data_IF_573236246993
#
_entry.id   IF_573236246993
#
_cell.length_a   1.000
_cell.length_b   1.000
_cell.length_c   1.000
_cell.angle_alpha   90.00
_cell.angle_beta   90.00
_cell.angle_gamma   90.00
#
_symmetry.space_group_name_H-M   'P 1'
#
loop_
_entity.id
_entity.type
_entity.pdbx_description
1 polymer ?
#
# COMPACT_ATOMS: atom_id res chain seq x y z
N UNK A 1 3.32 11.67 11.64
CA UNK A 1 2.48 10.65 11.35
C UNK A 1 2.97 9.27 12.06
N UNK A 2 2.34 8.37 12.65
CA UNK A 2 2.44 7.63 13.33
C UNK A 2 1.68 6.65 12.40
N UNK A 3 2.37 5.15 13.59
CA UNK A 3 1.71 3.86 12.60
C UNK A 3 0.29 3.82 13.20
N UNK A 4 -0.51 4.37 13.47
CA UNK A 4 -1.49 4.17 14.12
C UNK A 4 -2.55 4.98 13.01
N UNK A 5 -2.09 6.12 13.03
CA UNK A 5 -2.64 7.17 11.56
C UNK A 5 -2.34 6.27 10.24
N UNK A 6 -1.58 5.76 9.93
CA UNK A 6 -1.01 5.32 8.93
C UNK A 6 -1.88 4.20 8.29
N UNK A 7 -2.03 2.74 9.90
CA UNK A 7 -2.97 2.05 9.73
C UNK A 7 -4.63 2.24 9.46
N UNK A 8 -4.93 3.64 10.27
CA UNK A 8 -6.68 3.88 10.12
C UNK A 8 -6.30 4.49 8.15
N UNK A 9 -5.35 5.00 7.51
CA UNK A 9 -5.24 5.44 6.46
C UNK A 9 -5.36 4.34 5.47
N UNK A 10 -4.71 3.02 5.39
CA UNK A 10 -5.10 2.08 4.98
C UNK A 10 -5.67 1.53 4.77
N UNK A 11 -6.53 1.25 6.26
CA UNK A 11 -8.12 0.85 6.16
C UNK A 11 -8.93 1.68 5.39
N UNK A 12 -9.44 3.05 5.70
CA UNK A 12 -10.35 4.11 4.82
C UNK A 12 -9.63 3.72 3.61
N UNK A 13 -8.15 3.55 2.77
CA UNK A 13 -8.37 3.29 1.26
C UNK A 13 -9.06 1.93 1.15
N UNK A 14 -8.81 1.19 1.59
CA UNK A 14 -9.68 -0.52 2.07
C UNK A 14 -11.09 0.09 1.50
N UNK A 15 -11.56 0.51 2.39
CA UNK A 15 -13.28 1.02 2.76
C UNK A 15 -13.07 1.31 0.98
N UNK A 16 -12.64 3.11 0.48
CA UNK A 16 -13.02 3.54 -0.12
C UNK A 16 -12.98 2.82 -1.54
N UNK A 17 -11.75 1.41 -2.18
CA UNK A 17 -11.59 0.86 -2.96
C UNK A 17 -13.32 0.58 -3.16
N UNK A 18 -13.63 -0.75 -2.03
CA UNK A 18 -14.77 -1.42 -1.93
C UNK A 18 -16.01 -0.39 -2.32
N UNK A 19 -16.22 0.65 -1.85
CA UNK A 19 -17.25 1.67 -1.85
C UNK A 19 -17.79 1.97 -3.84
N UNK A 20 -16.04 2.07 -4.12
CA UNK A 20 -15.85 2.35 -5.78
C UNK A 20 -15.94 0.96 -6.77
N UNK A 21 -15.81 0.13 -6.04
CA UNK A 21 -15.77 -1.03 -6.58
C UNK A 21 -17.27 -1.55 -6.92
N UNK A 22 -18.29 -1.27 -5.92
CA UNK A 22 -19.77 -1.59 -5.74
C UNK A 22 -20.42 -0.41 -6.62
N UNK A 23 -19.60 0.51 -7.27
CA UNK A 23 -20.38 1.25 -8.43
C UNK A 23 -20.21 1.17 -9.12
N UNK A 24 -19.03 0.51 -9.83
CA UNK A 24 -19.04 -0.04 -10.82
C UNK A 24 -19.65 -0.63 -11.65
N UNK A 25 -19.80 -0.41 -13.54
CA UNK A 25 -20.76 -0.91 -14.14
C UNK A 25 -20.58 -2.74 -14.06
N UNK A 26 -21.74 -3.35 -14.97
CA UNK A 26 -21.43 -4.92 -14.53
C UNK A 26 -20.77 -5.65 -16.23
N UNK A 27 -20.08 -4.79 -16.48
CA UNK A 27 -19.11 -5.29 -18.01
C UNK A 27 -18.31 -5.93 -17.74
N UNK A 28 -17.70 -6.98 -18.88
CA UNK A 28 -16.61 -7.67 -18.22
C UNK A 28 -15.38 -6.71 -17.64
N UNK A 29 -15.43 -5.55 -18.54
CA UNK A 29 -13.94 -5.17 -18.04
C UNK A 29 -13.98 -5.04 -16.45
N UNK A 30 -15.04 -3.88 -16.76
CA UNK A 30 -15.17 -3.59 -15.04
C UNK A 30 -15.22 -4.55 -13.78
N UNK A 31 -15.91 -6.23 -14.17
CA UNK A 31 -15.74 -7.18 -13.19
C UNK A 31 -14.60 -7.36 -13.15
N UNK A 32 -13.50 -7.55 -14.04
CA UNK A 32 -12.07 -8.20 -14.34
C UNK A 32 -11.37 -7.08 -13.34
N UNK A 33 -11.66 -6.04 -13.83
CA UNK A 33 -10.55 -4.87 -13.01
C UNK A 33 -10.89 -4.74 -11.38
N UNK A 34 -12.50 -4.64 -11.39
CA UNK A 34 -13.09 -5.00 -9.62
C UNK A 34 -12.40 -6.08 -9.04
N UNK A 35 -12.27 -7.31 -9.76
CA UNK A 35 -11.90 -7.78 -8.71
C UNK A 35 -10.34 -8.29 -8.33
N UNK A 36 -9.25 -7.28 -9.40
CA UNK A 36 -7.94 -7.14 -9.05
C UNK A 36 -7.77 -5.95 -8.37
N UNK A 37 -8.39 -5.35 -7.99
CA UNK A 37 -8.23 -3.64 -7.44
C UNK A 37 -8.96 -4.18 -5.69
N UNK A 38 -10.04 -4.81 -5.89
CA UNK A 38 -10.11 -5.11 -4.77
C UNK A 38 -9.52 -5.77 -3.95
N UNK A 39 -8.71 -6.72 -4.40
CA UNK A 39 -7.59 -7.81 -3.65
C UNK A 39 -6.73 -6.53 -3.22
N UNK A 40 -6.04 -6.06 -4.46
CA UNK A 40 -4.46 -5.14 -4.15
C UNK A 40 -4.84 -3.68 -3.09
N UNK A 41 -6.49 -3.25 -3.74
CA UNK A 41 -6.19 -1.93 -2.26
C UNK A 41 -6.85 -2.44 -0.89
N UNK A 42 -7.16 -3.95 -0.74
CA UNK A 42 -7.51 -4.05 0.41
C UNK A 42 -6.31 -5.20 1.70
N UNK A 43 -5.21 -5.38 0.54
CA UNK A 43 -4.01 -6.09 1.28
C UNK A 43 -2.69 -5.19 1.97
N UNK A 44 -3.28 -3.91 1.65
CA UNK A 44 -2.24 -3.20 2.41
C UNK A 44 -2.56 -2.98 3.74
N UNK A 45 -3.63 -2.87 4.18
CA UNK A 45 -4.11 -2.71 5.88
C UNK A 45 -3.83 -3.64 6.62
N UNK A 46 -3.82 -4.78 5.48
CA UNK A 46 -3.62 -6.39 6.52
C UNK A 46 -2.11 -6.34 6.81
N UNK A 47 -1.43 -6.03 5.67
CA UNK A 47 -0.11 -6.91 5.55
C UNK A 47 0.65 -5.14 6.25
N UNK A 48 0.02 -4.28 6.35
CA UNK A 48 0.53 -2.98 7.24
C UNK A 48 0.67 -3.38 8.47
N UNK A 49 -0.64 -3.69 9.20
CA UNK A 49 -0.85 -4.13 10.79
C UNK A 49 0.26 -5.31 10.83
N UNK A 50 0.31 -6.17 10.06
CA UNK A 50 1.12 -7.88 10.14
C UNK A 50 2.52 -7.16 10.57
N UNK A 51 2.99 -5.90 9.74
CA UNK A 51 4.13 -5.47 9.77
C UNK A 51 4.26 -4.24 11.11
N UNK A 52 3.65 -4.17 11.56
CA UNK A 52 3.77 -3.37 13.36
C UNK A 52 3.51 -4.67 13.96
N UNK A 53 2.91 -5.32 13.86
CA UNK A 53 3.13 -6.64 15.21
C UNK A 53 4.57 -7.64 14.94
N UNK A 54 5.26 -7.37 13.85
CA UNK A 54 7.02 -7.84 13.20
C UNK A 54 7.36 -8.05 14.64
N UNK A 55 8.24 -9.01 14.92
CA UNK A 55 9.17 -9.43 15.69
C UNK A 55 10.67 -9.03 15.39
N UNK A 56 10.98 -9.00 14.24
CA UNK A 56 12.42 -8.26 13.85
C UNK A 56 12.27 -7.31 13.07
N UNK A 57 13.46 -6.89 12.69
CA UNK A 57 13.48 -5.91 11.33
C UNK A 57 13.35 -6.16 10.37
N UNK A 58 13.85 -7.53 9.89
CA UNK A 58 13.94 -8.34 8.69
C UNK A 58 12.38 -8.38 8.76
N UNK A 59 11.80 -8.95 9.51
CA UNK A 59 10.25 -9.40 8.94
C UNK A 59 9.48 -8.23 8.88
N UNK A 60 9.85 -7.17 9.54
CA UNK A 60 8.98 -5.82 9.45
C UNK A 60 9.51 -5.03 7.77
N UNK A 61 10.44 -5.36 7.54
CA UNK A 61 11.01 -5.01 6.17
C UNK A 61 10.21 -5.93 4.94
N UNK A 62 10.28 -6.78 5.21
CA UNK A 62 9.88 -8.08 4.15
C UNK A 62 8.27 -7.95 4.17
N UNK A 63 7.45 -7.68 5.35
CA UNK A 63 5.96 -7.07 5.38
C UNK A 63 5.76 -5.26 4.49
N UNK A 64 6.88 -4.36 4.97
CA UNK A 64 6.69 -2.96 4.08
C UNK A 64 6.48 -3.72 2.36
N UNK A 65 7.40 -4.21 2.21
CA UNK A 65 8.03 -4.63 0.84
C UNK A 65 7.04 -5.27 0.20
N UNK A 66 6.09 -6.55 0.96
CA UNK A 66 4.52 -6.58 0.55
C UNK A 66 3.69 -4.83 0.44
N UNK A 67 3.27 -4.58 1.39
CA UNK A 67 2.78 -3.16 0.95
C UNK A 67 2.70 -2.20 0.11
N UNK A 68 4.12 -2.29 -0.12
CA UNK A 68 4.76 -1.51 -1.52
C UNK A 68 4.09 -2.01 -2.64
N UNK A 69 4.47 -3.40 -2.79
CA UNK A 69 4.03 -3.98 -4.51
C UNK A 69 2.48 -3.51 -4.06
N UNK A 70 1.51 -4.16 -3.40
CA UNK A 70 0.26 -3.84 -3.12
C UNK A 70 -0.95 -2.69 -3.48
N UNK A 71 0.29 -1.76 -2.96
CA UNK A 71 0.06 -0.02 -3.43
C UNK A 71 0.28 0.15 -4.44
N UNK A 72 1.39 -0.41 -5.00
CA UNK A 72 2.11 -0.10 -6.19
C UNK A 72 0.81 -0.74 -7.70
N UNK A 73 0.31 -1.95 -7.46
CA UNK A 73 -0.66 -2.37 -8.25
C UNK A 73 -1.92 -1.70 -8.19
N UNK A 74 -2.04 -1.24 -6.72
CA UNK A 74 -3.64 -0.47 -6.43
C UNK A 74 -3.95 0.72 -7.71
N UNK A 75 -2.59 1.37 -7.41
CA UNK A 75 -2.35 2.86 -7.98
C UNK A 75 -2.28 2.20 -9.88
N UNK A 76 -1.83 1.42 -10.02
CA UNK A 76 -1.69 0.90 -11.63
C UNK A 76 -3.37 0.81 -11.78
N UNK A 77 -3.92 -0.19 -11.39
CA UNK A 77 -5.27 -0.31 -11.58
C UNK A 77 -6.50 1.01 -11.27
N UNK A 78 -6.05 1.55 -10.65
CA UNK A 78 -6.82 2.69 -10.26
C UNK A 78 -6.68 4.06 -11.79
N UNK A 79 -5.13 3.75 -12.29
CA UNK A 79 -4.81 4.45 -13.13
C UNK A 79 -5.71 3.93 -14.71
N UNK A 80 -5.72 2.55 -14.49
CA UNK A 80 -6.45 2.56 -15.62
C UNK A 80 -7.76 2.38 -15.57
N UNK A 81 -8.73 2.28 -14.57
CA UNK A 81 -10.09 2.37 -14.07
C UNK A 81 -10.69 3.86 -14.72
N UNK A 82 -9.68 4.79 -14.52
CA UNK A 82 -9.78 6.25 -14.47
C UNK A 82 -9.55 6.63 -16.53
N UNK A 83 -8.00 5.94 -16.80
CA UNK A 83 -8.18 6.01 -18.47
C UNK A 83 -9.08 5.63 -19.11
N UNK A 84 -9.93 4.43 -18.84
CA UNK A 84 -10.71 4.11 -19.36
C UNK A 84 -12.54 4.06 -19.21
N UNK A 85 -12.05 4.91 -18.18
CA UNK A 85 -13.57 6.07 -17.53
C UNK A 85 -14.97 5.12 -17.28
N UNK A 86 -14.39 3.82 -16.49
CA UNK A 86 -15.25 2.79 -15.81
C UNK A 86 -15.82 3.21 -14.65
N UNK A 87 -15.10 4.53 -13.95
CA UNK A 87 -15.82 5.30 -13.03
C UNK A 87 -15.30 6.80 -13.50
N UNK A 88 -16.19 8.05 -13.19
CA UNK A 88 -15.71 9.18 -13.64
C UNK A 88 -14.25 9.54 -12.92
N UNK A 89 -13.90 9.75 -13.25
CA UNK A 89 -12.12 10.48 -13.15
C UNK A 89 -12.29 11.12 -11.66
N UNK A 90 -13.26 12.44 -11.51
CA UNK A 90 -13.29 13.00 -10.48
C UNK A 90 -13.73 12.28 -9.46
N UNK A 91 -14.11 11.07 -9.42
CA UNK A 91 -14.41 10.17 -8.26
C UNK A 91 -13.15 9.33 -7.76
N UNK A 92 -12.31 9.24 -8.70
CA UNK A 92 -11.20 7.98 -9.23
C UNK A 92 -9.92 9.06 -8.37
N UNK A 93 -9.93 10.48 -8.75
CA UNK A 93 -8.63 11.02 -8.67
C UNK A 93 -8.17 11.02 -6.95
N UNK A 94 -8.98 11.30 -6.22
CA UNK A 94 -8.89 11.68 -5.00
C UNK A 94 -8.02 10.09 -4.18
N UNK A 95 -8.99 9.19 -4.85
CA UNK A 95 -8.58 7.97 -4.77
C UNK A 95 -6.80 7.39 -4.69
N UNK A 96 -7.02 8.22 -6.04
CA UNK A 96 -5.11 7.87 -7.16
C UNK A 96 -4.25 8.37 -6.31
N UNK A 97 -4.30 9.67 -5.49
CA UNK A 97 -3.71 10.34 -5.01
C UNK A 97 -3.33 9.72 -3.71
N UNK A 98 -4.39 9.34 -3.20
CA UNK A 98 -4.26 9.08 -1.54
C UNK A 98 -3.45 7.26 -1.66
N UNK A 99 -3.67 6.64 -2.72
CA UNK A 99 -3.10 5.32 -2.48
C UNK A 99 -1.44 5.84 -3.23
N UNK A 100 -1.31 6.82 -3.92
CA UNK A 100 -0.04 6.88 -4.55
C UNK A 100 1.17 7.70 -3.48
N UNK A 101 0.07 8.58 -2.27
CA UNK A 101 0.65 9.44 -1.00
C UNK A 101 1.26 8.22 -0.14
N UNK A 102 0.28 7.24 0.13
CA UNK A 102 0.22 6.00 0.92
C UNK A 102 1.95 5.35 0.39
N UNK A 103 1.76 4.80 -0.98
CA UNK A 103 3.30 4.52 -1.35
C UNK A 103 4.37 4.78 -1.01
N UNK A 104 4.35 6.48 -1.25
CA UNK A 104 5.91 7.33 -0.97
C UNK A 104 5.95 7.48 0.49
N UNK A 105 5.23 7.13 1.02
CA UNK A 105 5.59 7.15 2.78
C UNK A 105 6.06 5.44 3.29
N UNK A 106 5.74 4.76 2.19
CA UNK A 106 6.04 3.17 2.71
C UNK A 106 7.54 2.90 2.24
N UNK A 107 7.92 3.94 0.98
CA UNK A 107 9.15 3.73 0.34
C UNK A 107 10.41 4.16 1.12
N UNK A 108 9.75 5.28 1.72
CA UNK A 108 10.72 6.08 3.00
C UNK A 108 10.72 5.66 4.05
N UNK A 109 9.78 4.79 4.49
CA UNK A 109 10.25 3.31 5.56
C UNK A 109 11.06 2.64 5.45
N UNK A 110 10.81 1.73 4.09
CA UNK A 110 11.74 1.36 3.64
C UNK A 110 13.14 1.19 3.85
N UNK A 111 13.67 2.41 3.01
CA UNK A 111 14.84 3.39 3.10
C UNK A 111 14.98 3.60 4.49
N UNK A 112 14.54 4.02 4.92
CA UNK A 112 14.91 4.41 6.44
C UNK A 112 15.07 3.06 7.48
N UNK A 113 14.20 1.73 7.46
CA UNK A 113 14.37 0.54 7.88
C UNK A 113 15.92 -0.06 7.67
N UNK A 114 16.13 -0.39 6.17
CA UNK A 114 17.54 -0.61 5.71
C UNK A 114 18.42 0.11 6.17
N UNK A 115 18.74 1.67 6.45
CA UNK A 115 19.58 2.15 6.50
C UNK A 115 19.74 1.97 8.14
N UNK A 116 19.13 1.77 9.21
CA UNK A 116 18.91 1.69 10.64
C UNK A 116 19.89 0.20 10.46
N UNK A 117 18.85 -0.90 9.78
CA UNK A 117 19.95 -2.47 9.72
C UNK A 117 21.01 -2.13 9.28
N UNK A 118 21.57 -1.74 8.44
CA UNK A 118 22.77 -1.18 8.12
C UNK A 118 24.00 -0.37 9.09
N UNK A 119 23.58 0.39 9.63
CA UNK A 119 23.85 1.02 10.67
C UNK A 119 24.38 0.10 12.23
N UNK A 120 22.99 -0.78 12.13
CA UNK A 120 23.43 -1.49 13.54
C UNK A 120 24.47 -2.70 13.43
N UNK A 121 24.24 -3.06 12.00
CA UNK A 121 25.62 -3.96 11.74
C UNK A 121 26.82 -3.78 11.13
N UNK A 122 26.88 -2.35 11.21
CA UNK A 122 28.39 -2.10 11.04
C UNK A 122 29.12 -1.62 12.43
N UNK A 123 27.77 -1.37 13.75
CA UNK A 123 28.33 -1.56 14.76
C UNK A 123 28.46 -2.39 15.77
N UNK A 124 28.11 -3.58 15.11
CA UNK A 124 28.44 -4.72 15.82
C UNK A 124 29.54 -5.39 15.43
N UNK A 125 29.73 -5.11 14.15
CA UNK A 125 31.20 -5.30 13.33
C UNK A 125 32.26 -4.52 14.42
N UNK A 126 32.17 -3.61 14.50
CA UNK A 126 33.01 -2.40 15.10
C UNK A 126 33.64 -3.27 16.72
N UNK A 127 32.10 -3.52 16.99
CA UNK A 127 32.30 -4.19 18.92
C UNK A 127 33.47 -5.28 18.83
N UNK A 128 33.23 -6.19 16.87
CA UNK A 128 33.95 -7.07 17.05
C UNK A 128 35.53 -6.92 17.24
N UNK A 129 36.24 -6.25 16.43
CA UNK A 129 37.33 -5.65 16.33
C UNK A 129 38.02 -5.43 18.07
#
# INVERSE_FOLDING_TARGET
MNKNDLQERMTDLAVRVIKMVDAMPTTISSQAMARQIIRSGTSPSANYRAACLAKSDKDFLNKLKMVEEELDETCHWLNIIMRAELVKSSRVQPLYQECCELLSIIVKSIVTTKTRMKSEENEKMKAKL
#
